data_IF_289042138080
#
_entry.id   IF_289042138080
#
_cell.length_a   1.000
_cell.length_b   1.000
_cell.length_c   1.000
_cell.angle_alpha   90.00
_cell.angle_beta   90.00
_cell.angle_gamma   90.00
#
_symmetry.space_group_name_H-M   'P 1'
#
loop_
_entity.id
_entity.type
_entity.pdbx_description
1 polymer ?
#
# COMPACT_ATOMS: atom_id res chain seq x y z
N UNK A 1 -4.39 28.24 -4.66
CA UNK A 1 -4.63 27.40 -5.52
C UNK A 1 -5.62 26.52 -5.27
N UNK A 2 -6.34 26.08 -6.22
CA UNK A 2 -7.25 25.27 -6.16
C UNK A 2 -7.62 24.11 -5.47
N UNK A 3 -8.59 23.85 -4.25
CA UNK A 3 -8.65 22.55 -3.44
C UNK A 3 -8.80 21.43 -4.63
N UNK A 4 -8.24 20.46 -4.93
CA UNK A 4 -8.47 18.94 -5.48
C UNK A 4 -9.07 18.36 -4.34
N UNK A 5 -10.08 17.14 -4.96
CA UNK A 5 -10.76 16.38 -3.86
C UNK A 5 -10.02 14.90 -4.52
N UNK A 6 -9.17 14.40 -3.75
CA UNK A 6 -7.99 13.31 -3.90
C UNK A 6 -9.12 12.39 -4.43
N UNK A 7 -10.07 11.94 -4.11
CA UNK A 7 -10.72 10.65 -4.78
C UNK A 7 -11.22 10.66 -6.35
N UNK A 8 -10.23 12.05 -6.63
CA UNK A 8 -10.34 12.37 -8.42
C UNK A 8 -8.82 11.74 -9.50
N UNK A 9 -9.50 11.13 -10.15
CA UNK A 9 -8.07 10.26 -10.52
C UNK A 9 -7.03 11.28 -11.03
N UNK A 10 -5.89 11.01 -11.07
CA UNK A 10 -4.71 11.19 -12.22
C UNK A 10 -4.40 11.23 -13.46
N UNK A 11 -5.29 9.85 -14.16
CA UNK A 11 -4.45 9.42 -14.77
C UNK A 11 -5.89 9.76 -15.72
N UNK A 12 -5.68 9.63 -17.09
CA UNK A 12 -6.70 9.38 -17.90
C UNK A 12 -6.89 8.14 -18.51
N UNK A 13 -5.62 7.35 -18.18
CA UNK A 13 -5.47 6.08 -18.78
C UNK A 13 -6.36 4.91 -18.09
N UNK A 14 -6.99 4.66 -19.39
CA UNK A 14 -8.32 3.46 -19.26
C UNK A 14 -8.27 2.14 -18.71
N UNK A 15 -6.91 1.73 -19.19
CA UNK A 15 -6.20 0.85 -18.56
C UNK A 15 -5.93 0.54 -17.00
N UNK A 16 -5.27 1.98 -16.53
CA UNK A 16 -5.07 2.04 -15.26
C UNK A 16 -6.49 2.05 -14.22
N UNK A 17 -7.13 2.95 -14.76
CA UNK A 17 -8.58 3.23 -14.01
C UNK A 17 -9.42 2.00 -13.83
N UNK A 18 -9.98 1.12 -15.05
CA UNK A 18 -10.71 -0.24 -14.94
C UNK A 18 -9.71 -1.22 -13.68
N UNK A 19 -8.08 -0.84 -13.77
CA UNK A 19 -7.40 -1.99 -12.46
C UNK A 19 -7.71 -1.40 -11.26
N UNK A 20 -7.93 0.35 -10.91
CA UNK A 20 -8.03 0.70 -9.59
C UNK A 20 -9.87 -0.11 -9.40
N UNK A 21 -10.78 0.07 -10.44
CA UNK A 21 -11.79 -0.26 -10.12
C UNK A 21 -12.08 -1.75 -10.04
N UNK A 22 -11.03 -2.15 -10.74
CA UNK A 22 -11.32 -3.55 -9.97
C UNK A 22 -10.79 -4.24 -9.01
N UNK A 23 -9.60 -3.26 -8.19
CA UNK A 23 -9.10 -3.53 -6.68
C UNK A 23 -9.52 -3.17 -5.49
N UNK A 24 -10.78 -1.92 -5.94
CA UNK A 24 -11.44 -1.28 -5.15
C UNK A 24 -12.83 -2.49 -4.71
N UNK A 25 -13.12 -3.03 -5.81
CA UNK A 25 -14.67 -3.91 -5.83
C UNK A 25 -14.21 -4.98 -4.89
N UNK A 26 -12.67 -5.62 -4.91
CA UNK A 26 -12.09 -6.42 -4.57
C UNK A 26 -11.52 -6.33 -2.71
N UNK A 27 -11.30 -5.14 -2.97
CA UNK A 27 -10.77 -4.75 -1.36
C UNK A 27 -11.59 -4.76 -0.85
N UNK A 28 -12.49 -4.10 -1.10
CA UNK A 28 -13.65 -2.73 -0.36
C UNK A 28 -13.17 -1.46 0.52
N UNK A 29 -12.62 -0.89 -0.01
CA UNK A 29 -11.70 0.07 1.10
C UNK A 29 -13.22 1.35 1.40
N UNK A 30 -13.20 1.73 2.30
CA UNK A 30 -13.87 3.15 2.72
C UNK A 30 -13.80 4.04 1.58
N UNK A 31 -12.47 4.55 1.01
CA UNK A 31 -11.98 5.56 0.32
C UNK A 31 -10.61 5.26 -0.46
N UNK A 32 -10.77 5.69 -1.80
CA UNK A 32 -9.56 5.77 -2.61
C UNK A 32 -8.97 7.43 -2.89
N UNK A 33 -7.45 7.66 -2.31
CA UNK A 33 -7.02 8.36 -2.37
C UNK A 33 -5.67 8.53 -3.48
N UNK A 34 -5.93 9.78 -4.66
CA UNK A 34 -4.88 9.29 -5.85
C UNK A 34 -3.49 10.48 -5.08
N UNK A 35 -2.45 9.70 -5.07
CA UNK A 35 -1.38 10.59 -4.53
C UNK A 35 -0.97 11.43 -5.97
N UNK A 36 -0.59 12.40 -5.10
CA UNK A 36 -0.22 13.66 -6.13
C UNK A 36 1.02 13.89 -5.83
N UNK A 37 2.07 13.70 -5.00
CA UNK A 37 2.95 13.89 -4.35
C UNK A 37 3.56 15.16 -4.23
N UNK A 38 2.22 15.86 -3.66
CA UNK A 38 2.43 17.60 -3.13
C UNK A 38 3.21 17.44 -1.73
N UNK A 39 4.46 18.65 -1.43
CA UNK A 39 4.35 18.99 -0.03
C UNK A 39 2.87 19.36 0.93
N UNK A 40 1.98 19.56 0.41
CA UNK A 40 0.89 20.21 1.33
C UNK A 40 -0.04 18.48 1.30
N UNK A 41 0.00 17.74 0.77
CA UNK A 41 0.15 16.12 0.84
C UNK A 41 0.52 15.53 1.40
N UNK A 42 2.14 15.81 1.90
CA UNK A 42 3.26 15.01 2.28
C UNK A 42 2.75 15.35 3.83
N UNK A 43 2.71 16.79 4.43
CA UNK A 43 2.30 17.30 5.49
C UNK A 43 1.14 16.55 6.06
N UNK A 44 0.21 16.64 5.29
CA UNK A 44 -1.03 15.84 5.98
C UNK A 44 -1.16 14.54 6.33
N UNK A 45 -0.27 13.86 5.04
CA UNK A 45 0.02 12.28 5.70
C UNK A 45 1.00 11.98 6.74
N UNK A 46 1.95 12.80 7.05
CA UNK A 46 2.41 12.80 8.09
C UNK A 46 1.98 13.35 9.13
N UNK A 47 1.05 14.25 9.60
CA UNK A 47 -0.23 14.88 10.44
C UNK A 47 -0.99 13.66 10.82
N UNK A 48 -1.53 13.09 9.84
CA UNK A 48 -2.34 11.65 10.02
C UNK A 48 -1.85 10.77 10.90
N UNK A 49 -0.66 10.04 10.13
CA UNK A 49 0.83 9.58 10.83
C UNK A 49 0.97 9.56 12.49
N UNK A 50 0.82 10.93 12.91
CA UNK A 50 0.95 11.40 14.41
C UNK A 50 0.17 11.46 14.96
N UNK A 51 -1.36 11.69 14.24
CA UNK A 51 -2.03 11.22 15.03
C UNK A 51 -2.72 10.01 15.01
N UNK A 52 -2.70 9.31 14.82
CA UNK A 52 -2.90 8.07 14.55
C UNK A 52 -1.46 6.99 15.32
N UNK A 53 -0.93 7.59 15.99
CA UNK A 53 0.53 6.97 16.88
C UNK A 53 1.74 5.88 15.95
N UNK A 54 1.69 6.19 14.69
CA UNK A 54 2.30 5.77 13.80
C UNK A 54 3.65 6.25 14.00
N UNK A 55 3.25 7.64 13.82
CA UNK A 55 4.95 8.25 13.81
C UNK A 55 4.91 9.23 15.04
N UNK A 56 6.12 9.28 15.43
CA UNK A 56 6.42 10.79 16.80
C UNK A 56 7.52 11.42 15.92
N UNK A 57 6.58 12.73 15.96
CA UNK A 57 7.81 13.76 14.98
C UNK A 57 9.30 14.02 16.40
N UNK A 58 10.03 14.10 15.49
CA UNK A 58 11.52 14.62 16.33
C UNK A 58 11.69 16.12 16.96
N UNK A 59 12.67 15.80 17.34
CA UNK A 59 12.98 17.42 17.84
C UNK A 59 13.14 18.29 16.93
N UNK A 60 12.24 19.17 16.93
CA UNK A 60 12.57 19.92 15.44
C UNK A 60 13.69 21.22 15.28
N UNK A 61 14.52 21.47 16.15
CA UNK A 61 15.59 22.15 16.62
C UNK A 61 16.40 21.62 15.49
N UNK A 62 16.68 20.23 16.27
CA UNK A 62 17.88 18.88 15.66
C UNK A 62 17.44 18.21 14.11
N UNK A 63 15.91 18.00 14.22
CA UNK A 63 15.96 17.34 13.15
C UNK A 63 14.80 17.71 12.26
N UNK A 64 14.18 18.99 11.97
CA UNK A 64 13.48 19.29 10.98
C UNK A 64 12.86 18.72 10.27
N UNK A 65 11.31 18.74 10.44
CA UNK A 65 10.83 17.54 9.63
C UNK A 65 10.49 16.30 9.29
N UNK A 66 11.27 15.41 10.60
CA UNK A 66 11.14 14.05 10.75
C UNK A 66 11.00 13.46 11.77
N UNK A 67 10.46 12.34 11.41
CA UNK A 67 9.68 11.42 12.11
C UNK A 67 10.02 10.08 12.86
N UNK A 68 9.92 9.55 13.30
CA UNK A 68 10.54 8.27 14.09
C UNK A 68 9.31 6.95 14.19
N UNK A 69 9.18 6.32 13.27
CA UNK A 69 8.14 5.15 13.10
C UNK A 69 8.67 3.40 13.96
N UNK A 70 7.75 2.91 14.84
CA UNK A 70 8.72 1.95 15.27
C UNK A 70 7.50 0.89 14.65
N UNK A 71 8.05 -0.31 14.47
CA UNK A 71 7.12 -1.27 13.51
C UNK A 71 7.02 -1.98 14.80
N UNK A 72 5.98 -3.02 14.41
CA UNK A 72 5.83 -3.84 15.44
C UNK A 72 6.87 -4.90 15.27
N UNK A 73 7.02 -5.91 16.72
CA UNK A 73 8.83 -6.79 16.91
C UNK A 73 8.66 -7.63 15.59
N UNK A 74 7.12 -8.54 15.37
CA UNK A 74 7.39 -9.28 14.27
C UNK A 74 7.76 -8.63 12.39
N UNK A 75 7.30 -7.98 12.33
CA UNK A 75 7.80 -6.84 11.31
C UNK A 75 9.09 -5.78 10.98
N UNK A 76 10.10 -6.55 11.39
CA UNK A 76 10.95 -5.62 11.42
C UNK A 76 12.25 -5.74 10.42
N UNK A 77 12.01 -7.00 9.23
CA UNK A 77 12.93 -7.08 8.09
C UNK A 77 12.18 -8.15 7.55
N UNK A 78 12.74 -8.21 6.12
CA UNK A 78 12.29 -9.03 4.64
C UNK A 78 12.05 -10.50 5.17
N UNK A 79 11.22 -11.19 5.06
CA UNK A 79 10.45 -12.55 5.56
C UNK A 79 10.45 -13.27 4.25
N UNK A 80 11.88 -13.90 3.97
CA UNK A 80 11.91 -14.48 2.97
C UNK A 80 11.56 -15.96 2.82
N UNK A 81 11.44 -16.40 3.71
CA UNK A 81 10.12 -17.62 3.67
C UNK A 81 8.92 -17.29 3.27
N UNK A 82 9.06 -16.02 2.83
CA UNK A 82 7.01 -15.77 2.59
C UNK A 82 7.17 -14.62 1.33
N UNK A 83 9.15 -15.18 0.79
CA UNK A 83 8.86 -14.25 -0.72
C UNK A 83 8.88 -15.63 -1.33
N UNK A 84 7.81 -14.88 -2.59
CA UNK A 84 8.25 -16.01 -4.02
C UNK A 84 7.77 -15.38 -5.07
N UNK A 85 8.81 -15.93 -6.28
CA UNK A 85 8.72 -15.80 -7.62
C UNK A 85 7.83 -16.98 -8.07
N UNK A 86 6.64 -16.43 -8.56
CA UNK A 86 5.20 -17.32 -9.30
C UNK A 86 5.73 -17.15 -10.58
N UNK A 87 6.87 -18.13 -11.08
CA UNK A 87 6.63 -18.43 -12.85
C UNK A 87 6.09 -19.16 -13.09
N UNK A 88 5.86 -19.40 -14.59
CA UNK A 88 4.75 -20.53 -14.86
C UNK A 88 5.57 -21.91 -15.08
N UNK A 89 6.95 -21.91 -14.51
CA UNK A 89 7.38 -23.19 -14.27
C UNK A 89 8.82 -22.74 -13.34
N UNK A 90 8.72 -23.91 -12.32
CA UNK A 90 9.86 -23.99 -11.50
C UNK A 90 11.40 -23.56 -11.60
N UNK A 91 11.74 -24.30 -12.72
CA UNK A 91 13.18 -23.83 -13.20
C UNK A 91 12.96 -22.34 -13.52
N UNK A 92 12.03 -22.21 -14.25
CA UNK A 92 12.20 -20.30 -14.34
C UNK A 92 12.26 -19.49 -13.25
N UNK A 93 11.88 -19.92 -12.68
CA UNK A 93 11.99 -18.89 -10.87
C UNK A 93 13.81 -19.74 -10.20
N UNK A 94 14.10 -20.48 -11.05
CA UNK A 94 15.54 -20.71 -10.01
C UNK A 94 15.82 -21.71 -8.95
N UNK A 95 17.04 -21.95 -9.09
CA UNK A 95 17.28 -22.94 -7.49
C UNK A 95 17.08 -22.02 -6.14
N UNK A 96 17.06 -21.03 -6.20
CA UNK A 96 17.57 -20.10 -5.56
C UNK A 96 16.99 -19.08 -4.52
N UNK A 97 15.26 -19.59 -5.45
CA UNK A 97 14.42 -18.91 -5.25
C UNK A 97 12.91 -19.71 -4.55
N UNK A 98 11.82 -19.21 -3.70
CA UNK A 98 10.87 -19.78 -3.59
C UNK A 98 9.86 -19.61 -4.83
N UNK A 99 9.43 -21.07 -5.02
CA UNK A 99 8.29 -20.53 -6.21
C UNK A 99 6.98 -21.60 -5.71
N UNK A 100 5.94 -20.96 -6.29
CA UNK A 100 4.55 -21.14 -6.19
C UNK A 100 4.07 -21.23 -7.47
N UNK A 101 3.48 -22.12 -7.61
CA UNK A 101 2.29 -21.72 -9.06
C UNK A 101 1.71 -20.57 -9.13
N UNK A 102 1.64 -19.37 -10.47
CA UNK A 102 0.86 -18.36 -10.28
C UNK A 102 -0.37 -18.96 -10.05
N UNK A 103 -0.92 -19.40 -10.59
CA UNK A 103 -2.27 -19.62 -10.54
C UNK A 103 -3.01 -20.11 -8.93
N UNK A 104 -1.99 -20.75 -7.99
CA UNK A 104 -2.66 -20.98 -7.16
C UNK A 104 -2.05 -19.97 -5.92
N UNK A 105 -0.58 -19.18 -6.25
CA UNK A 105 -0.81 -18.10 -5.45
C UNK A 105 -1.68 -17.15 -6.18
N UNK A 106 -2.29 -16.82 -6.86
CA UNK A 106 -3.27 -15.51 -7.34
C UNK A 106 -4.61 -16.06 -6.45
N UNK A 107 -5.18 -17.35 -6.41
CA UNK A 107 -5.96 -17.77 -5.51
C UNK A 107 -6.21 -17.53 -4.54
N UNK A 108 -4.53 -18.06 -3.95
CA UNK A 108 -4.55 -17.72 -2.72
C UNK A 108 -4.56 -16.08 -2.23
N UNK A 109 -4.07 -15.37 -2.29
CA UNK A 109 -4.03 -13.93 -2.39
C UNK A 109 -5.35 -13.32 -2.95
N UNK A 110 -5.89 -13.31 -3.79
CA UNK A 110 -7.21 -12.69 -3.94
C UNK A 110 -8.38 -13.52 -2.68
N UNK A 111 -8.00 -14.53 -2.24
CA UNK A 111 -8.73 -15.09 -0.76
C UNK A 111 -8.40 -14.14 0.20
N UNK A 112 -6.90 -13.76 0.30
CA UNK A 112 -6.76 -12.70 1.66
C UNK A 112 -7.27 -11.28 0.85
N UNK A 113 -7.23 -10.74 0.01
CA UNK A 113 -7.35 -9.46 -0.51
C UNK A 113 -9.43 -9.23 -0.48
N UNK A 114 -10.13 -10.50 -0.82
CA UNK A 114 -11.00 -10.29 -0.20
C UNK A 114 -11.70 -9.81 0.60
N UNK A 115 -12.28 -8.52 0.84
CA UNK A 115 -12.43 -7.86 1.97
C UNK A 115 -11.69 -7.31 3.10
N UNK A 116 -9.98 -7.33 2.68
CA UNK A 116 -9.33 -6.77 3.44
C UNK A 116 -9.82 -5.72 4.37
N UNK A 117 -10.70 -4.73 3.71
CA UNK A 117 -10.55 -3.60 4.47
C UNK A 117 -12.27 -3.29 5.28
N UNK A 118 -12.82 -4.40 5.24
CA UNK A 118 -14.28 -3.64 5.78
C UNK A 118 -14.70 -3.66 7.35
N UNK A 119 -13.18 -2.36 7.79
CA UNK A 119 -12.79 -1.54 8.89
C UNK A 119 -13.42 -0.01 8.72
N UNK A 120 -13.60 0.81 9.93
CA UNK A 120 -14.36 2.14 9.80
C UNK A 120 -12.86 3.09 9.20
N UNK A 121 -11.78 3.07 9.53
CA UNK A 121 -10.87 3.60 8.98
C UNK A 121 -9.88 3.04 7.98
N UNK A 122 -10.51 1.91 6.81
CA UNK A 122 -9.11 1.77 6.09
C UNK A 122 -9.47 1.84 4.86
N UNK A 123 -8.57 3.21 4.54
CA UNK A 123 -8.25 4.05 3.18
C UNK A 123 -7.50 2.84 2.48
N UNK A 124 -7.77 3.09 1.61
CA UNK A 124 -7.28 2.22 -0.32
C UNK A 124 -6.29 3.48 -0.55
N UNK A 125 -5.02 4.09 -0.57
CA UNK A 125 -4.05 4.60 -1.45
C UNK A 125 -3.95 4.36 -2.63
N UNK A 126 -4.74 4.37 -3.73
CA UNK A 126 -4.57 4.03 -5.24
C UNK A 126 -3.39 4.55 -5.85
N UNK A 127 -2.45 4.67 -5.84
CA UNK A 127 -1.26 4.93 -7.19
C UNK A 127 -1.57 6.46 -6.85
#
# INVERSE_FOLDING_TARGET
>A
MKQRSPATPLSSNKHLLRWVEKMAELCKPAAIHWVDGSQQEYDRLCALMVAGGTFTKLNQKKWPGCFLARSDASDVARVEDRTFICALSKEAAGPTNNWVNPFQMRRTLKSLFKRLYEGPHDVCAAL
#
